data_IF_478408294732
#
_entry.id   IF_478408294732
#
_cell.length_a   1.000
_cell.length_b   1.000
_cell.length_c   1.000
_cell.angle_alpha   90.00
_cell.angle_beta   90.00
_cell.angle_gamma   90.00
#
_symmetry.space_group_name_H-M   'P 1'
#
loop_
_entity.id
_entity.type
_entity.pdbx_description
1 polymer ?
#
# COMPACT_ATOMS: atom_id res chain seq x y z
N UNK A 1 7.69 -9.16 25.21
CA UNK A 1 7.05 -9.34 26.16
C UNK A 1 5.64 -9.39 25.44
N UNK A 2 5.24 -11.08 26.17
CA UNK A 2 4.16 -11.72 26.15
C UNK A 2 2.42 -11.03 26.38
N UNK A 3 1.42 -10.49 25.56
CA UNK A 3 -0.06 -9.54 25.98
C UNK A 3 -0.86 -10.63 25.82
N UNK A 4 -2.20 -9.50 26.25
CA UNK A 4 -3.39 -10.80 26.08
C UNK A 4 -4.33 -10.02 25.10
N UNK A 5 -5.03 -10.21 24.79
CA UNK A 5 -6.65 -9.43 23.91
C UNK A 5 -7.26 -10.32 24.23
N UNK A 6 -9.08 -9.09 24.36
CA UNK A 6 -10.06 -10.12 24.90
C UNK A 6 -11.01 -9.88 23.42
N UNK A 7 -11.42 -11.11 23.05
CA UNK A 7 -12.38 -11.30 21.85
C UNK A 7 -13.36 -10.70 21.63
N UNK A 8 -14.50 -10.62 20.97
CA UNK A 8 -15.88 -10.17 20.87
C UNK A 8 -16.90 -10.98 21.39
N UNK A 9 -16.15 -12.49 21.60
CA UNK A 9 -16.60 -13.74 22.42
C UNK A 9 -16.39 -13.46 23.86
N UNK A 10 -15.93 -12.69 24.52
CA UNK A 10 -15.44 -12.54 26.00
C UNK A 10 -14.46 -13.59 26.33
N UNK A 11 -13.82 -13.83 25.29
CA UNK A 11 -12.71 -15.39 25.15
C UNK A 11 -11.18 -13.96 25.46
N UNK A 12 -10.54 -14.58 26.00
CA UNK A 12 -9.12 -14.10 25.21
C UNK A 12 -8.12 -15.16 24.76
N UNK A 13 -7.53 -14.06 24.22
CA UNK A 13 -6.09 -14.97 23.59
C UNK A 13 -4.90 -14.44 23.99
N UNK A 14 -3.96 -15.18 23.80
CA UNK A 14 -2.19 -14.91 24.46
C UNK A 14 -1.39 -14.66 23.10
N UNK A 15 -0.97 -13.70 23.42
CA UNK A 15 0.29 -13.12 22.29
C UNK A 15 1.16 -12.76 22.09
N UNK A 16 2.02 -13.12 20.93
CA UNK A 16 3.77 -13.40 21.58
C UNK A 16 4.52 -12.95 20.52
N UNK A 17 5.33 -12.82 20.74
CA UNK A 17 6.62 -12.29 18.82
C UNK A 17 7.47 -13.06 19.26
N UNK A 18 7.37 -14.10 17.75
CA UNK A 18 7.93 -15.05 17.28
C UNK A 18 9.51 -14.53 17.45
N UNK A 19 10.22 -15.82 17.20
CA UNK A 19 12.16 -15.02 16.99
C UNK A 19 12.32 -14.15 15.55
N UNK A 20 11.60 -13.54 14.67
CA UNK A 20 11.49 -12.82 13.74
C UNK A 20 11.13 -10.90 13.80
N UNK A 21 10.45 -11.14 15.50
CA UNK A 21 9.70 -10.36 16.20
C UNK A 21 8.39 -9.82 16.04
N UNK A 22 7.52 -10.45 15.09
CA UNK A 22 6.22 -10.57 14.57
C UNK A 22 5.47 -11.26 15.09
N UNK A 23 3.96 -10.64 15.54
CA UNK A 23 3.06 -10.79 16.52
C UNK A 23 2.48 -12.22 16.54
N UNK A 24 2.38 -13.05 17.26
CA UNK A 24 1.47 -14.69 16.98
C UNK A 24 0.70 -14.22 18.17
N UNK A 25 -0.01 -15.48 17.65
CA UNK A 25 -1.19 -15.61 19.11
C UNK A 25 -1.42 -17.26 19.32
N UNK A 26 -1.60 -17.53 20.15
CA UNK A 26 -1.74 -18.87 20.84
C UNK A 26 -3.25 -19.28 19.84
N UNK A 27 -2.81 -21.08 19.12
CA UNK A 27 -3.82 -21.27 18.59
C UNK A 27 -4.84 -21.75 19.04
N UNK A 28 -5.16 -21.47 20.53
CA UNK A 28 -6.67 -21.13 21.46
C UNK A 28 -6.82 -20.50 21.90
N UNK A 29 -8.57 -20.08 22.66
CA UNK A 29 -8.08 -19.09 23.44
C UNK A 29 -9.21 -19.43 24.70
N UNK A 30 -9.24 -18.69 25.79
CA UNK A 30 -9.01 -19.12 27.12
C UNK A 30 -10.33 -18.28 27.98
N UNK A 31 -10.86 -18.73 28.47
CA UNK A 31 -11.53 -18.03 29.93
C UNK A 31 -11.15 -16.73 30.40
N UNK A 32 -10.10 -16.99 30.85
CA UNK A 32 -9.35 -16.42 32.09
C UNK A 32 -7.79 -15.80 31.44
N UNK A 33 -7.62 -14.14 31.77
CA UNK A 33 -7.08 -13.94 31.14
C UNK A 33 -5.49 -13.97 31.56
N UNK A 34 -5.40 -14.19 33.08
CA UNK A 34 -4.15 -14.97 33.50
C UNK A 34 -3.59 -15.98 32.89
N UNK A 35 -4.45 -17.37 32.49
CA UNK A 35 -4.15 -18.11 32.09
C UNK A 35 -3.38 -18.17 30.33
N UNK A 36 -4.30 -17.38 29.80
CA UNK A 36 -4.13 -16.63 28.84
C UNK A 36 -2.66 -15.58 27.90
N UNK A 37 -2.37 -14.64 29.30
CA UNK A 37 -0.85 -14.64 29.65
C UNK A 37 0.19 -15.20 29.61
N UNK A 38 -0.30 -15.87 30.81
CA UNK A 38 1.47 -17.13 31.21
C UNK A 38 1.65 -18.35 30.32
N UNK A 39 0.76 -18.89 29.36
CA UNK A 39 0.83 -19.94 28.07
C UNK A 39 1.57 -18.89 27.13
N UNK A 40 0.91 -17.77 26.78
CA UNK A 40 1.64 -16.78 26.03
C UNK A 40 3.42 -16.11 26.39
N UNK A 41 3.62 -16.25 27.41
CA UNK A 41 4.85 -16.01 28.13
C UNK A 41 5.68 -17.44 27.88
N UNK A 42 5.10 -18.49 28.27
CA UNK A 42 5.59 -20.00 28.08
C UNK A 42 5.77 -20.24 26.63
N UNK A 43 5.23 -19.62 25.73
CA UNK A 43 5.58 -19.45 24.09
C UNK A 43 6.65 -18.86 23.99
N UNK A 44 6.95 -17.90 24.59
CA UNK A 44 7.69 -16.76 23.78
C UNK A 44 8.97 -16.73 24.95
N UNK A 45 9.07 -17.71 25.99
CA UNK A 45 10.40 -18.43 26.42
C UNK A 45 10.39 -19.61 26.30
N UNK A 46 10.11 -20.47 25.31
CA UNK A 46 10.63 -21.61 24.44
C UNK A 46 11.14 -20.92 23.12
N UNK A 47 10.43 -19.43 22.73
CA UNK A 47 11.33 -19.46 21.35
C UNK A 47 12.85 -18.55 22.08
N UNK A 48 12.82 -17.81 23.15
CA UNK A 48 14.01 -17.00 23.87
C UNK A 48 15.29 -18.29 24.48
N UNK A 49 14.55 -19.63 24.35
CA UNK A 49 15.28 -20.49 24.69
C UNK A 49 15.72 -21.13 23.86
N UNK A 50 17.27 -21.41 23.71
CA UNK A 50 18.04 -22.16 22.60
C UNK A 50 18.05 -23.27 22.50
N UNK A 51 17.91 -24.28 21.64
CA UNK A 51 18.25 -25.24 21.38
C UNK A 51 19.63 -25.45 21.45
N UNK A 52 20.01 -26.55 21.40
CA UNK A 52 21.85 -26.70 22.19
C UNK A 52 22.16 -26.29 21.41
N UNK A 53 22.98 -25.17 21.77
CA UNK A 53 24.16 -23.51 20.98
C UNK A 53 25.44 -24.79 20.65
N UNK A 54 25.96 -24.81 19.78
CA UNK A 54 27.45 -25.21 19.95
C UNK A 54 28.28 -23.83 19.88
N UNK A 55 28.79 -23.97 21.22
CA UNK A 55 29.50 -22.89 21.68
C UNK A 55 31.14 -22.11 20.66
N UNK A 56 30.81 -23.31 19.57
CA UNK A 56 32.04 -22.49 18.24
C UNK A 56 31.23 -22.09 17.11
N UNK A 57 29.86 -22.30 17.40
CA UNK A 57 28.78 -21.96 15.89
C UNK A 57 28.77 -20.15 16.02
N UNK A 58 28.71 -20.47 16.90
CA UNK A 58 28.76 -18.09 17.09
C UNK A 58 29.86 -17.44 16.48
N UNK A 59 30.59 -18.39 16.91
CA UNK A 59 32.46 -17.44 15.58
C UNK A 59 31.98 -17.55 14.43
N UNK A 60 31.00 -18.22 13.71
CA UNK A 60 30.98 -17.81 11.93
C UNK A 60 30.47 -16.53 11.71
N UNK A 61 31.23 -15.78 10.74
CA UNK A 61 30.55 -14.51 10.68
C UNK A 61 28.98 -14.52 10.26
N UNK A 62 28.75 -13.13 10.01
CA UNK A 62 27.22 -13.13 9.38
C UNK A 62 27.44 -13.53 7.88
N UNK A 63 28.45 -12.74 7.19
CA UNK A 63 28.66 -13.44 5.96
C UNK A 63 28.91 -14.62 5.73
N UNK A 64 29.19 -15.89 6.39
CA UNK A 64 29.70 -16.82 5.89
C UNK A 64 28.21 -17.81 6.27
N UNK A 65 27.35 -16.98 7.49
CA UNK A 65 25.93 -17.21 6.77
C UNK A 65 24.87 -17.06 6.45
N UNK A 66 25.06 -15.57 5.67
CA UNK A 66 24.62 -15.53 4.29
C UNK A 66 24.54 -15.88 3.53
N UNK A 67 26.10 -16.89 3.02
CA UNK A 67 26.05 -17.87 1.88
C UNK A 67 25.43 -18.96 1.84
N UNK A 68 25.29 -19.75 3.20
CA UNK A 68 23.98 -20.69 3.45
C UNK A 68 22.58 -20.31 3.22
N UNK A 69 22.02 -18.79 3.94
CA UNK A 69 20.98 -18.84 4.47
C UNK A 69 20.13 -17.91 3.18
N UNK A 70 20.76 -17.10 2.52
CA UNK A 70 20.19 -16.63 1.09
C UNK A 70 20.10 -17.18 0.39
N UNK A 71 20.63 -18.34 -0.23
CA UNK A 71 20.21 -19.06 -1.51
C UNK A 71 18.84 -19.95 -0.84
N UNK A 72 19.10 -20.29 0.14
CA UNK A 72 17.70 -21.23 0.51
C UNK A 72 16.22 -20.73 0.95
N UNK A 73 16.09 -19.23 0.76
CA UNK A 73 14.77 -18.61 0.76
C UNK A 73 14.04 -18.71 -0.56
N UNK A 74 13.23 -19.47 -0.26
CA UNK A 74 11.61 -19.32 -1.33
C UNK A 74 11.13 -18.23 -1.13
N UNK A 75 11.58 -17.17 -2.17
CA UNK A 75 10.59 -16.09 -2.04
C UNK A 75 10.52 -15.74 -3.49
N UNK A 76 9.38 -14.99 -3.89
CA UNK A 76 9.23 -14.81 -5.91
C UNK A 76 9.90 -13.34 -6.26
N UNK A 77 10.31 -13.81 -7.42
CA UNK A 77 11.55 -12.85 -8.27
C UNK A 77 11.77 -11.81 -7.52
N UNK A 78 11.06 -10.65 -7.90
CA UNK A 78 10.76 -9.65 -7.71
C UNK A 78 11.25 -8.82 -6.69
N UNK A 79 10.99 -10.00 -5.03
CA UNK A 79 11.36 -9.91 -3.78
C UNK A 79 12.76 -10.18 -3.88
N UNK A 80 12.97 -11.33 -4.38
CA UNK A 80 14.40 -11.44 -4.52
C UNK A 80 15.56 -11.01 -5.22
N UNK A 81 15.34 -10.10 -6.10
CA UNK A 81 15.97 -9.30 -6.68
C UNK A 81 16.50 -7.94 -5.64
N UNK A 82 15.27 -7.34 -4.70
CA UNK A 82 14.70 -6.36 -3.91
C UNK A 82 15.78 -6.66 -3.10
N UNK A 83 15.97 -8.10 -2.12
CA UNK A 83 16.34 -8.22 -1.05
C UNK A 83 17.89 -8.36 -1.42
N UNK A 84 18.67 -8.93 -2.63
CA UNK A 84 19.96 -9.09 -3.20
C UNK A 84 20.39 -7.74 -3.37
N UNK A 85 19.86 -7.00 -3.54
CA UNK A 85 20.40 -5.22 -3.97
C UNK A 85 20.33 -4.96 -2.71
N UNK A 86 19.55 -5.05 -1.61
CA UNK A 86 19.76 -4.54 -0.25
C UNK A 86 20.56 -4.71 0.79
N UNK A 87 20.99 -6.29 0.55
CA UNK A 87 21.65 -7.22 0.72
C UNK A 87 22.84 -6.61 0.90
N UNK A 88 23.11 -6.71 -0.82
CA UNK A 88 24.91 -6.57 -1.13
C UNK A 88 24.71 -4.50 -0.29
N UNK A 89 24.06 -3.66 -1.04
CA UNK A 89 24.19 -2.42 -0.31
C UNK A 89 24.47 -1.84 0.63
N UNK A 90 23.66 -2.43 1.23
CA UNK A 90 23.01 -1.54 2.64
C UNK A 90 23.62 -2.82 4.21
N UNK A 91 23.59 -4.01 3.92
CA UNK A 91 23.31 -5.06 5.07
C UNK A 91 25.03 -5.70 4.90
N UNK A 92 25.50 -6.73 3.98
CA UNK A 92 26.52 -7.01 3.91
C UNK A 92 27.42 -5.93 4.03
N UNK A 93 28.11 -4.63 3.59
CA UNK A 93 29.13 -4.28 4.03
C UNK A 93 29.22 -3.88 5.40
N UNK A 94 27.65 -3.85 6.34
CA UNK A 94 28.42 -3.53 7.79
C UNK A 94 28.60 -5.01 8.48
N UNK A 95 27.85 -6.19 8.20
CA UNK A 95 28.04 -7.38 9.13
C UNK A 95 28.73 -8.50 8.57
N UNK A 96 28.70 -8.53 7.08
CA UNK A 96 29.78 -9.57 6.24
C UNK A 96 30.93 -10.39 7.55
N UNK A 97 31.48 -9.41 8.10
CA UNK A 97 32.95 -10.03 8.80
C UNK A 97 32.55 -10.13 10.10
N UNK A 98 31.21 -9.61 10.88
CA UNK A 98 30.62 -9.46 11.97
C UNK A 98 30.83 -11.26 12.68
N UNK A 99 31.48 -11.92 13.38
CA UNK A 99 31.18 -13.25 14.18
C UNK A 99 29.33 -12.44 14.55
N UNK A 100 28.71 -13.71 14.51
CA UNK A 100 27.52 -13.96 14.95
C UNK A 100 27.05 -13.74 16.28
N UNK A 101 27.73 -14.10 17.20
CA UNK A 101 27.63 -14.02 18.32
C UNK A 101 27.84 -12.54 19.26
N UNK A 102 28.64 -11.78 17.92
CA UNK A 102 29.67 -9.96 18.37
C UNK A 102 28.21 -9.27 17.99
N UNK A 103 26.99 -9.75 17.19
CA UNK A 103 26.22 -8.86 17.04
C UNK A 103 25.24 -8.55 17.93
N UNK A 104 25.15 -7.37 18.66
CA UNK A 104 24.49 -7.07 20.17
C UNK A 104 23.05 -6.18 19.26
N UNK A 105 22.24 -5.99 20.72
CA UNK A 105 20.99 -4.92 20.37
C UNK A 105 21.72 -3.93 19.78
N UNK A 106 22.22 -3.12 20.51
CA UNK A 106 22.93 -1.33 20.52
C UNK A 106 23.61 -1.27 19.38
N UNK A 107 24.59 -2.44 18.49
CA UNK A 107 25.35 -2.51 17.32
C UNK A 107 24.27 -2.17 16.59
N UNK A 108 23.44 -3.01 16.34
CA UNK A 108 22.13 -2.94 15.33
C UNK A 108 20.90 -1.30 15.14
N UNK A 109 21.16 -0.92 16.54
CA UNK A 109 20.42 0.37 16.78
C UNK A 109 21.40 0.90 16.24
N UNK A 110 22.51 1.25 16.00
CA UNK A 110 23.59 2.16 15.48
C UNK A 110 23.48 1.98 13.93
N UNK A 111 23.84 0.37 13.78
CA UNK A 111 23.30 0.75 12.27
C UNK A 111 22.53 1.34 11.62
N UNK A 112 20.98 0.93 12.31
CA UNK A 112 19.91 1.82 11.52
C UNK A 112 19.89 3.76 11.94
N UNK A 113 20.30 3.78 12.72
CA UNK A 113 20.54 5.38 13.23
C UNK A 113 21.77 6.24 11.81
N UNK A 114 22.65 5.56 11.72
CA UNK A 114 23.44 5.96 10.62
C UNK A 114 22.85 5.36 8.97
N UNK A 115 21.87 4.48 8.94
CA UNK A 115 21.52 4.09 7.95
C UNK A 115 20.29 5.44 7.70
N UNK A 116 19.70 6.01 8.55
CA UNK A 116 18.83 6.95 8.54
C UNK A 116 19.77 8.55 8.71
N UNK A 117 21.18 8.73 8.71
CA UNK A 117 21.79 9.75 9.14
C UNK A 117 22.57 9.95 7.61
N UNK A 118 23.31 8.76 7.09
CA UNK A 118 24.09 9.00 6.18
C UNK A 118 24.65 7.17 5.48
N UNK A 119 24.12 7.26 4.04
CA UNK A 119 24.22 6.31 2.93
C UNK A 119 25.75 6.16 2.74
N UNK A 120 26.53 5.33 3.57
CA UNK A 120 27.97 5.08 2.95
C UNK A 120 27.74 3.35 2.51
N UNK A 121 28.03 3.92 0.95
CA UNK A 121 28.07 2.83 0.19
C UNK A 121 29.85 2.59 0.16
N UNK A 122 30.13 1.36 0.33
CA UNK A 122 31.80 1.27 0.19
C UNK A 122 31.77 0.91 -0.97
N UNK A 123 33.41 1.39 -1.10
CA UNK A 123 33.86 1.12 -3.11
C UNK A 123 34.08 -0.29 -3.38
N UNK A 124 33.16 -0.30 -4.41
CA UNK A 124 33.26 -1.79 -5.32
C UNK A 124 35.13 -1.73 -5.67
N UNK A 125 35.63 -2.72 -5.27
CA UNK A 125 37.10 -2.89 -5.93
C UNK A 125 36.67 -3.60 -7.52
N UNK A 126 36.43 -3.05 -8.86
CA UNK A 126 36.30 -3.72 -10.02
C UNK A 126 37.91 -3.14 -10.69
N UNK A 127 38.57 -3.97 -11.34
CA UNK A 127 39.92 -3.70 -11.59
C UNK A 127 40.24 -3.00 -12.55
N UNK A 128 41.49 -2.34 -12.80
CA UNK A 128 42.81 -2.46 -13.69
C UNK A 128 41.56 -1.49 -15.10
N UNK A 129 41.81 -0.23 -15.43
CA UNK A 129 41.85 0.16 -16.65
C UNK A 129 42.75 1.55 -16.34
N UNK A 130 43.96 1.92 -16.65
CA UNK A 130 44.79 3.04 -17.01
C UNK A 130 44.23 4.45 -16.89
N UNK A 131 44.55 4.93 -16.00
CA UNK A 131 44.87 6.86 -15.85
C UNK A 131 44.98 7.56 -16.77
N UNK A 132 44.09 8.49 -17.37
CA UNK A 132 44.69 9.85 -18.04
C UNK A 132 43.71 11.10 -17.58
N UNK A 133 44.16 11.99 -16.72
CA UNK A 133 43.73 13.03 -17.49
C UNK A 133 42.50 13.35 -16.34
N UNK A 134 43.14 14.77 -15.79
CA UNK A 134 42.20 15.35 -14.80
C UNK A 134 40.92 15.70 -14.59
N UNK A 135 40.19 15.71 -13.72
CA UNK A 135 38.29 16.38 -13.22
C UNK A 135 37.98 16.11 -12.32
N UNK A 136 38.30 17.01 -11.31
CA UNK A 136 37.27 17.78 -10.23
C UNK A 136 37.01 16.50 -9.12
N UNK A 137 37.62 16.84 -7.70
CA UNK A 137 37.11 15.65 -6.74
C UNK A 137 35.93 15.66 -6.90
N UNK A 138 34.51 14.42 -6.80
CA UNK A 138 33.35 14.66 -6.91
C UNK A 138 32.94 14.33 -5.27
N UNK A 139 32.68 15.19 -4.47
CA UNK A 139 32.17 15.21 -3.03
C UNK A 139 31.15 14.00 -2.80
N UNK A 140 31.60 12.83 -2.38
CA UNK A 140 30.40 11.89 -2.08
C UNK A 140 29.73 12.02 -0.97
N UNK A 141 28.27 12.78 -0.94
CA UNK A 141 27.39 13.02 -0.07
C UNK A 141 26.29 11.54 -0.37
N UNK A 142 26.80 10.94 0.39
CA UNK A 142 25.74 9.49 0.28
C UNK A 142 24.11 10.39 1.06
N UNK A 143 23.21 10.69 0.55
CA UNK A 143 22.13 10.51 0.60
C UNK A 143 21.27 9.60 1.97
N UNK A 144 20.73 10.35 3.04
CA UNK A 144 19.79 9.51 3.75
C UNK A 144 18.86 8.65 3.08
N UNK A 145 19.01 7.47 3.83
CA UNK A 145 17.74 6.12 3.20
C UNK A 145 16.70 6.76 3.69
N UNK A 146 15.53 6.62 3.14
CA UNK A 146 13.80 7.13 3.24
C UNK A 146 13.81 5.96 4.75
N UNK A 147 13.19 6.63 5.82
CA UNK A 147 12.73 5.20 6.78
C UNK A 147 12.21 4.25 6.43
N UNK A 148 10.89 4.34 5.13
CA UNK A 148 10.04 2.58 4.95
C UNK A 148 11.56 2.09 4.05
N UNK A 149 12.78 2.60 3.51
CA UNK A 149 14.04 1.90 2.85
C UNK A 149 14.63 0.93 4.20
N UNK A 150 14.53 2.16 5.15
CA UNK A 150 15.59 1.85 5.91
C UNK A 150 14.55 0.25 6.92
N UNK A 151 13.22 0.59 7.22
CA UNK A 151 12.28 -0.41 7.51
C UNK A 151 13.07 -1.56 6.90
N UNK A 152 12.40 -1.54 5.09
CA UNK A 152 12.76 -3.14 4.19
C UNK A 152 14.62 -3.41 4.70
N UNK A 153 15.58 -2.79 4.65
CA UNK A 153 16.83 -3.17 4.71
C UNK A 153 16.99 -3.83 6.16
N UNK A 154 16.60 -3.71 7.75
CA UNK A 154 16.02 -4.26 8.48
C UNK A 154 15.38 -5.30 8.71
N UNK A 155 14.25 -5.35 8.29
CA UNK A 155 13.69 -6.41 8.40
C UNK A 155 14.20 -7.34 7.61
N UNK A 156 14.83 -7.45 6.54
CA UNK A 156 15.61 -8.87 5.55
C UNK A 156 16.64 -9.42 6.92
N UNK A 157 17.32 -8.40 7.50
CA UNK A 157 18.28 -8.46 8.41
C UNK A 157 18.12 -9.42 9.60
N UNK A 158 16.97 -8.72 10.04
CA UNK A 158 16.12 -9.25 11.30
C UNK A 158 15.49 -10.43 10.78
N UNK A 159 15.09 -10.93 9.73
CA UNK A 159 14.72 -12.03 9.30
C UNK A 159 16.27 -13.20 8.62
N UNK A 160 17.12 -12.75 8.68
CA UNK A 160 18.40 -13.72 8.89
C UNK A 160 18.61 -14.05 10.00
N UNK A 161 18.60 -13.61 11.29
CA UNK A 161 19.38 -13.46 12.31
C UNK A 161 17.77 -14.06 12.98
N UNK A 162 17.08 -14.35 13.01
CA UNK A 162 15.81 -15.47 13.19
C UNK A 162 15.95 -16.43 12.94
N UNK A 163 16.16 -16.64 11.20
CA UNK A 163 16.74 -18.36 10.97
C UNK A 163 17.53 -18.48 11.81
N UNK A 164 18.88 -17.67 12.11
CA UNK A 164 19.90 -18.33 12.37
C UNK A 164 19.66 -19.02 14.00
N UNK A 165 18.87 -18.44 14.64
CA UNK A 165 18.61 -18.96 16.10
C UNK A 165 18.32 -20.13 15.71
N UNK A 166 16.61 -20.32 14.84
CA UNK A 166 16.19 -21.66 14.40
C UNK A 166 17.25 -22.65 13.67
N UNK A 167 18.27 -21.96 13.49
CA UNK A 167 19.39 -23.46 12.92
C UNK A 167 20.58 -23.41 14.02
N UNK A 168 20.45 -23.17 15.32
CA UNK A 168 21.07 -23.29 15.86
C UNK A 168 22.13 -22.39 15.94
N UNK A 169 22.44 -21.56 15.23
CA UNK A 169 23.93 -20.40 15.10
C UNK A 169 24.11 -19.99 15.97
N UNK A 170 22.76 -19.49 17.10
CA UNK A 170 23.06 -18.51 17.67
C UNK A 170 21.91 -18.61 18.63
N UNK A 171 22.29 -18.02 19.78
CA UNK A 171 21.01 -18.58 20.91
C UNK A 171 19.76 -17.87 21.12
N UNK A 172 20.09 -16.35 20.64
CA UNK A 172 18.92 -15.75 20.89
C UNK A 172 19.12 -14.68 19.29
N UNK A 173 18.00 -13.81 18.93
CA UNK A 173 18.16 -12.58 18.13
C UNK A 173 17.91 -11.20 18.86
N UNK A 174 19.57 -10.52 18.36
CA UNK A 174 19.88 -9.22 18.81
C UNK A 174 18.20 -8.61 18.32
N UNK A 175 17.74 -8.60 17.43
CA UNK A 175 16.86 -7.79 16.76
C UNK A 175 15.60 -7.40 17.57
N UNK A 176 15.51 -7.47 19.01
CA UNK A 176 14.88 -7.06 19.67
C UNK A 176 14.70 -5.70 20.02
N UNK A 177 13.46 -5.03 19.98
CA UNK A 177 13.13 -3.62 20.36
C UNK A 177 13.86 -2.78 19.55
N UNK A 178 14.10 -2.68 18.54
CA UNK A 178 14.66 -1.92 17.70
C UNK A 178 13.60 -0.54 17.28
N UNK A 179 14.49 0.06 17.71
CA UNK A 179 13.60 1.73 17.46
C UNK A 179 14.13 2.06 15.85
N UNK A 180 12.55 1.81 15.16
CA UNK A 180 12.95 2.20 13.84
C UNK A 180 12.55 3.62 13.30
N UNK A 181 12.57 4.38 11.98
CA UNK A 181 12.18 5.51 11.69
C UNK A 181 11.05 5.58 11.41
N UNK A 182 10.23 6.82 11.91
CA UNK A 182 8.93 6.74 11.91
C UNK A 182 8.97 7.84 10.18
N UNK A 183 7.96 6.57 9.44
CA UNK A 183 7.47 6.79 8.39
C UNK A 183 6.63 7.23 8.22
N UNK A 184 6.45 9.02 8.00
CA UNK A 184 5.08 9.99 7.68
C UNK A 184 4.31 9.31 6.59
N UNK A 185 2.99 8.84 6.92
CA UNK A 185 2.22 8.31 5.62
C UNK A 185 2.64 9.75 4.45
N UNK A 186 2.99 8.58 3.04
CA UNK A 186 3.15 9.22 1.88
C UNK A 186 1.82 10.33 1.23
N UNK A 187 2.29 11.74 0.97
CA UNK A 187 1.19 12.25 0.92
C UNK A 187 0.89 11.79 -0.53
N UNK A 188 -1.13 11.57 -0.59
CA UNK A 188 -1.69 10.88 -1.14
C UNK A 188 -2.03 11.77 -2.49
N UNK A 189 -1.24 11.16 -3.39
CA UNK A 189 -0.97 12.09 -4.74
C UNK A 189 -1.99 11.40 -5.85
N UNK A 190 -2.86 11.90 -6.49
CA UNK A 190 -3.81 11.82 -7.10
C UNK A 190 -3.89 13.24 -8.23
N UNK A 191 -4.21 12.50 -9.68
CA UNK A 191 -4.31 13.67 -10.58
C UNK A 191 -5.69 14.40 -10.61
N UNK A 192 -6.05 15.56 -10.31
CA UNK A 192 -7.26 16.27 -11.22
C UNK A 192 -7.49 15.80 -12.17
N UNK A 193 -8.63 16.01 -12.86
CA UNK A 193 -9.88 15.77 -14.34
C UNK A 193 -8.99 16.55 -14.93
N UNK A 194 -8.11 18.08 -14.74
CA UNK A 194 -7.61 19.15 -15.67
C UNK A 194 -5.76 18.54 -15.75
N UNK A 195 -5.00 18.11 -14.46
CA UNK A 195 -3.60 17.80 -14.64
C UNK A 195 -4.02 16.28 -15.02
N UNK A 196 -5.08 15.41 -15.46
CA UNK A 196 -4.55 14.30 -16.43
C UNK A 196 -4.97 14.69 -17.79
N UNK A 197 -5.70 16.13 -17.68
CA UNK A 197 -6.37 16.42 -19.49
C UNK A 197 -4.64 17.00 -19.88
N UNK A 198 -3.84 17.87 -19.20
CA UNK A 198 -2.49 18.35 -19.40
C UNK A 198 -1.98 17.04 -20.09
N UNK A 199 -1.60 16.07 -18.94
CA UNK A 199 -0.71 15.22 -19.41
C UNK A 199 -1.20 14.31 -20.82
N UNK A 200 -2.41 13.98 -20.71
CA UNK A 200 -2.68 13.06 -22.05
C UNK A 200 -1.98 14.20 -23.20
N UNK A 201 -2.59 15.64 -23.37
CA UNK A 201 -2.21 16.05 -24.20
C UNK A 201 -0.60 16.03 -24.71
N UNK A 202 -0.01 16.16 -23.62
CA UNK A 202 1.91 16.11 -23.68
C UNK A 202 1.91 15.07 -24.18
N UNK A 203 0.97 14.30 -24.05
CA UNK A 203 1.54 12.55 -24.79
C UNK A 203 1.80 12.74 -26.24
N UNK A 204 3.30 12.57 -26.59
CA UNK A 204 3.73 12.62 -27.83
C UNK A 204 3.18 11.44 -29.08
N UNK A 205 2.87 10.25 -28.25
CA UNK A 205 2.34 9.18 -29.24
C UNK A 205 1.19 8.56 -28.66
N UNK A 206 1.08 7.90 -29.57
CA UNK A 206 -0.43 7.02 -29.24
C UNK A 206 0.03 6.06 -28.43
N UNK A 207 0.85 5.32 -28.05
CA UNK A 207 1.23 4.64 -26.96
C UNK A 207 0.89 4.76 -25.65
N UNK A 208 1.75 6.08 -25.47
CA UNK A 208 1.59 7.00 -24.40
C UNK A 208 0.53 7.21 -23.67
N UNK A 209 -0.36 7.88 -24.85
CA UNK A 209 -1.74 8.07 -24.66
C UNK A 209 -2.84 6.71 -24.84
N UNK A 210 -2.32 5.58 -25.01
CA UNK A 210 -3.09 4.44 -24.36
C UNK A 210 -3.18 3.65 -23.20
N UNK A 211 -1.22 3.78 -22.79
CA UNK A 211 -1.49 3.71 -21.08
C UNK A 211 -1.52 4.44 -20.17
N UNK A 212 -1.86 5.84 -20.54
CA UNK A 212 -2.78 6.90 -19.82
C UNK A 212 -4.18 6.32 -19.59
N UNK A 213 -4.29 6.06 -20.78
CA UNK A 213 -6.43 6.17 -20.96
C UNK A 213 -6.60 4.77 -19.86
N UNK A 214 -5.68 3.81 -20.48
CA UNK A 214 -5.45 2.56 -19.35
C UNK A 214 -5.63 2.31 -18.18
N UNK A 215 -4.84 3.46 -17.69
CA UNK A 215 -3.92 3.61 -16.14
C UNK A 215 -5.21 4.04 -15.12
N UNK A 216 -5.85 5.46 -16.07
CA UNK A 216 -6.90 6.01 -15.20
C UNK A 216 -8.19 4.84 -15.73
N UNK A 217 -8.32 4.57 -16.60
CA UNK A 217 -9.97 3.84 -16.68
C UNK A 217 -9.68 2.17 -16.15
N UNK A 218 -8.58 1.57 -15.86
CA UNK A 218 -8.85 0.54 -14.99
C UNK A 218 -8.28 0.63 -13.71
N UNK A 219 -7.42 1.19 -13.57
CA UNK A 219 -6.57 1.25 -12.43
C UNK A 219 -5.57 0.04 -12.76
N UNK A 220 -5.10 -0.42 -13.34
CA UNK A 220 -4.41 -1.72 -13.80
C UNK A 220 -2.90 -1.62 -13.50
N UNK A 221 -2.35 -2.31 -12.83
CA UNK A 221 -0.77 -2.02 -12.23
C UNK A 221 0.31 -1.93 -13.54
N UNK A 222 1.19 -1.56 -13.64
CA UNK A 222 1.91 -1.60 -14.48
C UNK A 222 1.93 -3.05 -15.26
N UNK A 223 2.58 -3.63 -14.62
CA UNK A 223 2.91 -5.35 -15.11
C UNK A 223 1.41 -6.02 -15.17
N UNK A 224 0.28 -5.49 -15.01
CA UNK A 224 -1.37 -5.40 -15.82
C UNK A 224 -1.45 -5.12 -17.03
N UNK A 225 -1.12 -3.65 -16.90
CA UNK A 225 -1.11 -3.48 -18.17
C UNK A 225 0.02 -3.68 -19.33
N UNK A 226 1.33 -3.95 -18.98
CA UNK A 226 2.06 -4.04 -19.98
C UNK A 226 2.10 -5.85 -20.42
N UNK A 227 1.50 -6.73 -19.68
CA UNK A 227 1.31 -8.05 -19.42
C UNK A 227 -0.23 -8.10 -20.45
N UNK A 228 -1.08 -7.11 -20.89
CA UNK A 228 -2.35 -7.90 -21.24
C UNK A 228 -2.06 -8.47 -22.72
N UNK A 229 -2.46 -9.36 -22.91
CA UNK A 229 -3.23 -10.06 -24.25
C UNK A 229 -4.03 -9.55 -24.84
N UNK A 230 -4.63 -9.14 -26.12
CA UNK A 230 -5.65 -8.86 -26.08
C UNK A 230 -7.04 -9.50 -26.32
N UNK A 231 -7.21 -10.98 -26.31
CA UNK A 231 -8.09 -11.80 -26.19
C UNK A 231 -8.73 -11.39 -24.60
N UNK A 232 -7.95 -10.56 -23.79
CA UNK A 232 -8.59 -10.18 -22.18
C UNK A 232 -9.54 -9.23 -22.47
N UNK A 233 -9.76 -8.29 -23.68
CA UNK A 233 -9.75 -7.43 -23.94
C UNK A 233 -11.52 -7.47 -24.70
N UNK A 234 -12.56 -7.34 -23.94
CA UNK A 234 -14.10 -7.58 -24.67
C UNK A 234 -14.79 -6.23 -24.99
N UNK A 235 -14.62 -5.74 -25.73
CA UNK A 235 -15.12 -4.71 -26.53
C UNK A 235 -16.47 -4.37 -26.63
N UNK A 236 -17.04 -5.57 -27.05
CA UNK A 236 -18.51 -5.51 -27.03
C UNK A 236 -19.58 -5.91 -25.48
N UNK A 237 -18.85 -6.98 -24.19
CA UNK A 237 -19.15 -6.56 -23.32
C UNK A 237 -18.55 -5.50 -22.56
N UNK A 238 -17.92 -4.35 -23.22
CA UNK A 238 -16.76 -3.45 -21.84
C UNK A 238 -16.32 -3.57 -20.97
N UNK A 239 -15.22 -4.50 -21.34
CA UNK A 239 -14.82 -5.22 -19.99
C UNK A 239 -13.41 -6.04 -20.47
N UNK A 240 -12.71 -5.36 -19.60
CA UNK A 240 -11.38 -5.94 -19.28
C UNK A 240 -11.09 -7.09 -18.15
N UNK A 241 -10.03 -8.54 -18.65
CA UNK A 241 -10.16 -9.55 -17.58
C UNK A 241 -8.63 -9.65 -17.21
N UNK A 242 -7.88 -9.43 -16.07
CA UNK A 242 -7.04 -9.05 -15.31
C UNK A 242 -6.64 -10.79 -15.14
N UNK A 243 -5.92 -11.14 -16.16
CA UNK A 243 -5.52 -12.83 -15.56
C UNK A 243 -3.69 -12.58 -15.39
N UNK A 244 -3.25 -12.37 -16.24
CA UNK A 244 -2.07 -12.05 -16.79
C UNK A 244 -1.38 -10.54 -15.96
N UNK A 245 0.28 -10.95 -15.20
CA UNK A 245 0.90 -10.19 -14.90
C UNK A 245 2.56 -10.16 -15.15
N UNK A 246 3.06 -9.44 -16.20
CA UNK A 246 4.54 -8.94 -16.31
C UNK A 246 5.06 -8.89 -15.17
N UNK A 247 6.07 -9.42 -14.73
CA UNK A 247 6.90 -8.99 -13.38
C UNK A 247 8.52 -8.60 -13.80
N UNK A 248 8.10 -7.26 -13.20
CA UNK A 248 9.25 -6.33 -13.59
C UNK A 248 10.76 -7.02 -12.69
N UNK A 249 11.52 -7.15 -13.76
CA UNK A 249 12.92 -8.16 -13.32
C UNK A 249 13.12 -9.16 -13.64
N UNK A 250 11.57 -10.12 -13.09
CA UNK A 250 11.94 -11.80 -13.45
C UNK A 250 11.87 -11.67 -14.85
N UNK A 251 11.26 -10.96 -15.62
CA UNK A 251 11.51 -11.14 -16.84
C UNK A 251 10.50 -12.02 -17.81
N UNK A 252 9.50 -12.36 -16.83
CA UNK A 252 8.33 -13.07 -17.51
C UNK A 252 7.07 -13.37 -17.62
N UNK A 253 5.72 -13.44 -17.72
CA UNK A 253 4.45 -13.35 -17.50
C UNK A 253 4.32 -14.42 -16.87
N UNK A 254 3.38 -13.76 -15.59
CA UNK A 254 2.91 -15.28 -14.64
C UNK A 254 1.64 -14.80 -14.90
N UNK A 255 0.48 -16.15 -14.35
CA UNK A 255 -1.18 -15.87 -13.36
C UNK A 255 -1.09 -15.49 -12.65
N UNK A 256 -2.01 -13.71 -12.57
CA UNK A 256 -2.89 -13.86 -11.84
C UNK A 256 -4.13 -13.85 -11.38
N UNK A 257 -4.66 -13.54 -10.13
CA UNK A 257 -3.77 -14.37 -8.79
C UNK A 257 -3.49 -15.59 -8.97
N UNK A 258 -2.45 -16.11 -8.12
CA UNK A 258 -2.24 -17.53 -7.37
C UNK A 258 -3.11 -18.28 -6.57
N UNK A 259 -4.56 -18.55 -7.05
CA UNK A 259 -5.42 -19.57 -5.95
C UNK A 259 -6.40 -18.49 -5.71
N UNK A 260 -6.76 -17.37 -6.54
CA UNK A 260 -8.24 -16.10 -6.42
C UNK A 260 -8.71 -16.10 -7.33
N UNK A 261 -9.65 -15.43 -7.20
CA UNK A 261 -10.95 -15.09 -8.87
C UNK A 261 -10.11 -14.16 -9.75
N UNK A 262 -10.30 -14.16 -10.96
CA UNK A 262 -10.12 -13.20 -11.96
C UNK A 262 -10.97 -12.63 -11.82
N UNK A 263 -10.14 -10.92 -11.67
CA UNK A 263 -11.14 -9.82 -11.84
C UNK A 263 -11.49 -9.01 -13.09
N UNK A 264 -12.84 -8.73 -13.48
CA UNK A 264 -13.53 -8.29 -14.83
C UNK A 264 -13.42 -6.94 -14.36
N UNK A 265 -12.87 -5.82 -15.18
CA UNK A 265 -12.60 -4.58 -15.06
C UNK A 265 -13.79 -3.64 -15.89
N UNK A 266 -15.18 -3.31 -15.49
CA UNK A 266 -15.76 -2.85 -16.68
C UNK A 266 -14.95 -1.04 -16.77
N UNK A 267 -14.78 -1.10 -18.49
CA UNK A 267 -14.51 -0.25 -19.11
C UNK A 267 -15.66 0.94 -19.31
N UNK A 268 -15.64 2.15 -20.06
CA UNK A 268 -16.35 3.05 -20.56
C UNK A 268 -16.31 2.98 -21.98
N UNK A 269 -17.44 3.32 -22.64
CA UNK A 269 -17.45 3.31 -24.17
C UNK A 269 -16.53 3.91 -24.44
N UNK A 270 -15.67 5.23 -24.43
CA UNK A 270 -14.99 5.98 -24.77
C UNK A 270 -13.60 4.93 -24.97
N UNK A 271 -13.26 4.63 -23.52
CA UNK A 271 -12.03 3.87 -23.54
C UNK A 271 -12.22 2.11 -24.42
N UNK A 272 -13.52 1.70 -24.60
CA UNK A 272 -14.09 0.51 -25.47
C UNK A 272 -13.64 1.30 -26.83
N UNK A 273 -14.24 2.54 -27.73
CA UNK A 273 -14.05 2.98 -28.71
C UNK A 273 -12.32 2.64 -28.85
N UNK A 274 -11.42 3.48 -27.85
CA UNK A 274 -10.42 3.93 -28.08
C UNK A 274 -8.95 2.59 -28.50
N UNK A 275 -9.58 1.21 -27.52
CA UNK A 275 -9.18 0.41 -27.82
C UNK A 275 -9.72 -0.61 -28.61
N UNK A 276 -10.76 -0.39 -29.28
CA UNK A 276 -10.95 -0.88 -30.59
C UNK A 276 -10.30 -0.21 -31.91
N UNK A 277 -10.00 1.09 -31.94
CA UNK A 277 -9.08 2.26 -32.96
C UNK A 277 -7.69 1.47 -33.21
N UNK A 278 -7.40 1.51 -31.59
CA UNK A 278 -5.88 0.83 -31.05
C UNK A 278 -5.67 -0.43 -31.70
N UNK A 279 -6.34 -1.44 -31.73
CA UNK A 279 -6.59 -2.98 -32.48
C UNK A 279 -6.57 -2.65 -33.41
N UNK A 280 -7.07 -2.03 -34.49
CA UNK A 280 -7.03 -2.14 -35.35
C UNK A 280 -6.17 -1.27 -36.52
N UNK A 281 -5.75 -0.43 -35.86
CA UNK A 281 -4.22 0.71 -36.63
C UNK A 281 -3.67 -0.33 -35.99
N UNK A 282 -3.35 -1.38 -35.18
CA UNK A 282 -2.00 -1.79 -34.44
C UNK A 282 -2.02 -3.42 -34.99
N UNK A 283 -1.53 -4.30 -35.57
CA UNK A 283 -1.60 -5.20 -36.05
C UNK A 283 -1.12 -6.23 -35.12
N UNK A 284 -1.57 -7.30 -34.64
CA UNK A 284 -1.60 -8.19 -33.42
C UNK A 284 -0.05 -8.90 -33.61
N UNK A 285 0.88 -8.31 -32.33
CA UNK A 285 1.90 -8.87 -32.65
C UNK A 285 1.97 -10.04 -31.65
N UNK A 286 2.52 -10.89 -32.08
CA UNK A 286 2.72 -12.35 -31.17
C UNK A 286 3.54 -12.30 -29.80
N UNK A 287 3.03 -12.60 -28.79
CA UNK A 287 3.68 -12.20 -27.37
C UNK A 287 4.91 -13.47 -27.31
N UNK A 288 6.02 -12.58 -26.82
CA UNK A 288 7.40 -13.36 -27.16
C UNK A 288 8.17 -13.25 -25.66
N UNK A 289 7.48 -13.40 -24.88
CA UNK A 289 7.78 -12.85 -23.45
C UNK A 289 7.86 -14.63 -22.93
N UNK A 290 8.50 -14.62 -21.67
CA UNK A 290 8.87 -15.81 -20.80
C UNK A 290 7.39 -16.03 -20.51
N UNK A 291 6.48 -16.96 -19.72
CA UNK A 291 5.37 -17.53 -19.31
C UNK A 291 5.59 -18.58 -18.11
N UNK A 292 5.67 -18.39 -16.92
CA UNK A 292 6.13 -18.87 -16.03
C UNK A 292 5.29 -20.27 -16.23
N UNK A 293 4.29 -20.47 -16.35
CA UNK A 293 2.92 -21.59 -16.29
C UNK A 293 2.97 -21.92 -17.39
N UNK A 294 3.53 -21.81 -18.78
CA UNK A 294 3.24 -22.00 -20.12
C UNK A 294 5.02 -22.38 -20.61
N UNK A 295 4.40 -23.28 -21.76
CA UNK A 295 6.10 -23.31 -22.59
C UNK A 295 6.42 -22.45 -23.86
N UNK A 296 4.70 -22.17 -24.46
CA UNK A 296 4.80 -21.20 -25.29
C UNK A 296 3.88 -20.82 -25.23
N UNK A 297 3.58 -19.01 -25.15
CA UNK A 297 2.23 -18.55 -25.69
C UNK A 297 2.25 -18.29 -27.19
N UNK A 298 0.42 -18.38 -27.23
CA UNK A 298 0.49 -17.92 -28.84
C UNK A 298 -0.80 -16.97 -29.10
N UNK A 299 -0.52 -16.36 -27.31
CA UNK A 299 -1.51 -14.73 -27.36
C UNK A 299 -1.00 -13.45 -28.37
N UNK A 300 -1.61 -12.59 -28.49
CA UNK A 300 -0.79 -11.24 -28.70
C UNK A 300 -0.87 -10.09 -27.80
N UNK A 301 0.10 -10.05 -27.50
CA UNK A 301 0.04 -8.34 -26.37
C UNK A 301 -0.58 -7.13 -26.83
N UNK A 302 -1.69 -6.23 -26.23
CA UNK A 302 -2.02 -5.57 -26.58
C UNK A 302 -1.29 -4.41 -26.67
N UNK A 303 -0.29 -4.35 -26.16
CA UNK A 303 0.61 -3.04 -26.41
C UNK A 303 2.45 -3.71 -25.89
N UNK A 304 2.34 -4.16 -27.57
CA UNK A 304 3.53 -5.07 -27.46
C UNK A 304 5.05 -3.96 -28.09
N UNK A 305 6.19 -4.51 -27.16
CA UNK A 305 7.77 -3.84 -27.84
C UNK A 305 7.35 -4.44 -29.46
N UNK A 306 8.57 -3.71 -30.12
CA UNK A 306 9.04 -4.13 -31.43
C UNK A 306 9.19 -5.45 -31.71
N UNK A 307 10.00 -5.85 -30.30
CA UNK A 307 10.44 -7.39 -30.05
C UNK A 307 9.15 -8.45 -30.06
N UNK A 308 7.87 -8.01 -29.78
CA UNK A 308 6.95 -8.64 -29.54
C UNK A 308 7.02 -9.06 -27.74
N UNK A 309 7.86 -8.38 -27.12
CA UNK A 309 7.92 -8.96 -25.14
C UNK A 309 7.20 -7.62 -24.52
N UNK A 310 6.42 -7.66 -23.29
CA UNK A 310 6.26 -6.21 -23.16
C UNK A 310 7.23 -5.39 -22.77
N UNK A 311 6.67 -4.27 -22.91
CA UNK A 311 7.36 -2.71 -22.51
C UNK A 311 8.13 -2.65 -21.40
N UNK A 312 9.47 -2.46 -21.48
CA UNK A 312 10.73 -2.49 -20.21
C UNK A 312 10.00 -0.87 -19.40
N UNK A 313 9.91 -0.85 -18.26
CA UNK A 313 9.19 0.29 -17.07
C UNK A 313 10.79 1.16 -16.94
N UNK A 314 12.08 0.96 -17.34
CA UNK A 314 13.04 1.95 -17.02
C UNK A 314 13.14 2.75 -18.50
N UNK A 315 13.08 2.00 -19.66
CA UNK A 315 12.78 2.90 -20.74
C UNK A 315 11.85 3.96 -21.12
N UNK A 316 10.63 3.03 -20.87
CA UNK A 316 9.28 3.90 -21.16
C UNK A 316 9.19 4.92 -20.26
N UNK A 317 9.72 5.09 -18.69
CA UNK A 317 9.53 6.25 -17.96
C UNK A 317 10.83 6.98 -18.53
N UNK A 318 11.82 6.98 -18.89
CA UNK A 318 13.05 7.59 -19.23
C UNK A 318 12.59 8.17 -21.07
N UNK A 319 12.28 7.56 -21.42
CA UNK A 319 11.68 8.15 -23.26
C UNK A 319 10.50 8.48 -22.88
N UNK A 320 9.51 8.43 -22.49
CA UNK A 320 8.08 8.69 -22.74
C UNK A 320 7.71 9.57 -21.57
N UNK A 321 7.40 8.72 -20.38
CA UNK A 321 6.43 9.33 -19.19
C UNK A 321 7.38 10.45 -19.00
N UNK A 322 8.91 10.54 -18.65
CA UNK A 322 9.65 11.77 -17.47
C UNK A 322 9.65 12.77 -18.93
N UNK A 323 9.38 12.81 -19.87
CA UNK A 323 8.92 14.05 -20.76
C UNK A 323 7.43 14.76 -20.76
N UNK A 324 6.65 14.07 -21.36
CA UNK A 324 5.49 14.18 -20.84
C UNK A 324 4.90 14.70 -19.46
N UNK A 325 5.18 14.37 -18.33
CA UNK A 325 5.15 15.10 -17.02
C UNK A 325 6.01 15.88 -16.51
N UNK A 326 7.15 16.10 -17.06
CA UNK A 326 7.99 17.40 -17.39
C UNK A 326 7.09 18.66 -18.39
N UNK A 327 6.73 18.24 -19.71
CA UNK A 327 5.98 19.39 -20.35
C UNK A 327 4.38 19.37 -19.58
N UNK A 328 3.79 18.54 -19.08
CA UNK A 328 2.63 18.93 -18.29
C UNK A 328 2.90 19.81 -16.85
N UNK A 329 3.85 20.14 -16.74
CA UNK A 329 4.27 20.80 -15.68
C UNK A 329 4.48 20.17 -14.21
N UNK A 330 3.85 18.75 -13.97
CA UNK A 330 3.80 17.90 -12.75
C UNK A 330 5.40 17.15 -12.56
N UNK A 331 5.24 17.56 -11.25
CA UNK A 331 6.52 16.98 -9.89
C UNK A 331 6.08 15.87 -9.74
N UNK A 332 7.23 14.82 -8.99
CA UNK A 332 6.91 13.29 -8.36
C UNK A 332 6.11 12.31 -8.84
N UNK A 333 5.05 12.63 -10.37
CA UNK A 333 4.49 11.60 -10.60
C UNK A 333 5.29 10.23 -11.29
N UNK A 334 4.58 9.00 -10.81
CA UNK A 334 4.83 8.14 -11.74
C UNK A 334 3.36 6.97 -12.31
N UNK A 335 4.22 6.30 -12.55
CA UNK A 335 2.94 5.15 -13.90
C UNK A 335 2.02 4.48 -12.67
N UNK A 336 2.34 4.32 -11.65
CA UNK A 336 1.77 3.98 -10.43
C UNK A 336 0.24 5.04 -10.08
N UNK A 337 0.59 6.01 -9.95
CA UNK A 337 -0.40 7.16 -9.64
C UNK A 337 -1.59 7.45 -10.62
N UNK A 338 -1.75 6.74 -11.60
CA UNK A 338 -2.36 6.61 -12.44
C UNK A 338 -3.43 5.46 -11.68
N UNK A 339 -2.84 4.88 -11.19
CA UNK A 339 -4.36 3.69 -10.07
C UNK A 339 -4.81 4.25 -9.23
N UNK A 340 -3.77 5.61 -8.03
CA UNK A 340 -4.55 6.33 -7.51
C UNK A 340 -5.22 7.12 -7.67
N UNK A 341 -4.79 7.41 -8.91
CA UNK A 341 -6.36 8.74 -9.61
C UNK A 341 -7.21 7.59 -10.22
N UNK A 342 -7.34 6.48 -10.29
CA UNK A 342 -8.53 5.74 -10.49
C UNK A 342 -9.24 5.51 -9.55
N UNK A 343 -8.91 4.96 -8.33
CA UNK A 343 -8.90 5.02 -6.98
C UNK A 343 -9.60 6.14 -6.17
N UNK A 344 -9.40 7.14 -6.67
CA UNK A 344 -9.46 8.51 -5.61
C UNK A 344 -10.97 9.43 -6.60
N UNK A 345 -10.84 8.87 -8.24
CA UNK A 345 -12.29 9.13 -8.83
C UNK A 345 -13.31 8.37 -9.04
N UNK A 346 -12.90 7.23 -8.41
CA UNK A 346 -13.98 6.24 -7.89
C UNK A 346 -14.89 6.80 -7.03
N UNK A 347 -13.98 6.92 -6.05
CA UNK A 347 -14.79 7.00 -4.50
C UNK A 347 -15.13 8.29 -4.48
N UNK A 348 -14.46 9.51 -4.82
CA UNK A 348 -15.32 10.87 -5.34
C UNK A 348 -16.29 11.10 -5.61
N UNK A 349 -16.53 9.93 -6.85
CA UNK A 349 -18.59 9.68 -7.47
C UNK A 349 -19.30 8.88 -7.04
N UNK A 350 -18.33 8.20 -5.71
CA UNK A 350 -19.45 7.76 -4.60
C UNK A 350 -19.83 5.98 -4.84
N UNK A 351 -18.37 5.70 -5.85
CA UNK A 351 -18.28 4.11 -5.63
C UNK A 351 -17.88 3.87 -4.32
N UNK A 352 -18.36 2.46 -3.30
CA UNK A 352 -17.67 2.02 -2.22
C UNK A 352 -16.46 1.32 -2.42
N UNK A 353 -15.19 1.92 -1.07
CA UNK A 353 -14.26 1.10 -0.83
C UNK A 353 -14.27 -0.17 -0.89
N UNK A 354 -15.49 -0.72 -0.81
CA UNK A 354 -15.49 -2.40 -1.21
C UNK A 354 -15.52 -2.42 -2.40
N UNK A 355 -16.39 -1.56 -3.47
CA UNK A 355 -15.78 -1.88 -4.91
C UNK A 355 -14.85 -1.67 -5.62
N UNK A 356 -14.72 -0.37 -5.07
CA UNK A 356 -12.96 -0.27 -5.59
C UNK A 356 -11.80 -1.01 -5.21
N UNK A 357 -11.74 -1.89 -4.21
CA UNK A 357 -11.20 -2.74 -3.57
C UNK A 357 -10.65 -4.12 -4.48
N UNK A 358 -12.43 -4.01 -4.87
CA UNK A 358 -12.57 -5.77 -5.80
C UNK A 358 -12.00 -5.51 -7.03
N UNK A 359 -12.45 -4.20 -7.85
CA UNK A 359 -11.66 -3.38 -8.59
C UNK A 359 -9.94 -3.48 -9.27
N UNK A 360 -9.52 -2.93 -8.08
CA UNK A 360 -8.28 -2.78 -7.81
C UNK A 360 -7.68 -3.84 -7.75
N UNK A 361 -8.04 -5.07 -7.15
CA UNK A 361 -7.86 -6.16 -6.76
C UNK A 361 -6.54 -6.37 -5.68
N UNK A 362 -7.19 -5.54 -5.04
CA UNK A 362 -6.40 -5.43 -3.34
C UNK A 362 -6.84 -6.67 -2.82
N UNK A 363 -5.56 -7.55 -1.85
CA UNK A 363 -5.57 -8.88 -0.85
C UNK A 363 -6.61 -8.12 0.31
N UNK A 364 -6.63 -7.30 0.43
CA UNK A 364 -6.75 -6.83 2.06
C UNK A 364 -7.77 -5.42 1.79
N UNK A 365 -8.76 -5.09 2.46
CA UNK A 365 -9.48 -3.68 2.69
C UNK A 365 -8.20 -2.47 2.67
N UNK A 366 -7.39 -3.07 4.10
CA UNK A 366 -6.43 -1.59 4.76
C UNK A 366 -5.63 -1.23 3.41
N UNK A 367 -5.67 -2.09 2.29
CA UNK A 367 -4.76 -1.30 1.00
C UNK A 367 -5.56 0.12 0.39
N UNK A 368 -6.80 -0.05 0.23
CA UNK A 368 -7.92 0.68 -0.01
C UNK A 368 -8.24 1.79 1.09
N UNK A 369 -7.82 1.54 2.09
CA UNK A 369 -8.68 2.60 3.08
C UNK A 369 -7.69 3.58 3.11
N UNK A 370 -6.54 3.47 2.58
CA UNK A 370 -5.79 4.94 2.65
C UNK A 370 -6.80 6.24 1.73
N UNK A 371 -7.23 5.83 0.75
CA UNK A 371 -7.99 6.37 0.09
C UNK A 371 -9.67 7.25 0.84
N UNK A 372 -10.09 6.50 1.85
CA UNK A 372 -11.10 6.58 2.99
C UNK A 372 -11.25 7.93 3.10
N UNK A 373 -10.57 9.07 3.44
CA UNK A 373 -11.04 9.88 3.45
C UNK A 373 -11.96 10.83 2.12
N UNK A 374 -11.46 10.24 0.84
CA UNK A 374 -12.30 11.23 -0.30
C UNK A 374 -13.40 10.35 -0.60
N UNK A 375 -14.08 9.32 0.41
CA UNK A 375 -15.29 9.15 0.36
C UNK A 375 -16.01 10.16 1.46
N UNK A 376 -15.28 10.88 2.20
CA UNK A 376 -15.92 11.65 3.00
C UNK A 376 -16.80 12.93 2.49
N UNK A 377 -16.00 13.57 1.37
CA UNK A 377 -16.79 14.54 0.74
C UNK A 377 -18.17 13.81 0.14
N UNK A 378 -18.66 13.32 0.70
CA UNK A 378 -19.67 12.92 0.41
C UNK A 378 -20.73 13.48 1.52
N UNK A 379 -20.08 14.13 2.70
CA UNK A 379 -21.17 15.04 3.08
C UNK A 379 -22.48 15.57 2.48
N UNK A 380 -22.09 15.82 1.37
CA UNK A 380 -23.88 16.25 0.50
C UNK A 380 -24.63 15.41 0.30
N UNK A 381 -24.08 14.13 0.28
CA UNK A 381 -24.94 13.23 -0.25
C UNK A 381 -25.49 12.14 1.30
N UNK A 382 -24.63 12.49 2.27
CA UNK A 382 -25.25 12.26 3.79
C UNK A 382 -26.36 13.15 4.17
N UNK A 383 -25.79 14.47 4.14
CA UNK A 383 -26.74 15.50 4.16
C UNK A 383 -27.86 15.46 3.07
N UNK A 384 -28.01 15.35 2.02
CA UNK A 384 -29.58 14.88 1.26
C UNK A 384 -29.85 13.59 1.72
N UNK A 385 -29.59 12.70 2.63
CA UNK A 385 -30.26 11.47 2.78
C UNK A 385 -30.85 11.67 3.85
N UNK A 386 -30.05 12.50 5.12
CA UNK A 386 -30.59 12.96 6.20
C UNK A 386 -31.96 14.26 5.93
N UNK A 387 -31.80 14.96 4.99
CA UNK A 387 -32.61 15.31 4.34
C UNK A 387 -34.41 15.01 4.02
N UNK A 388 -33.57 14.27 3.06
CA UNK A 388 -35.29 12.91 2.65
C UNK A 388 -35.53 12.17 3.78
N UNK A 389 -35.06 12.30 5.27
CA UNK A 389 -35.92 11.21 6.30
C UNK A 389 -36.16 12.51 7.08
N UNK A 390 -37.05 13.39 6.70
CA UNK A 390 -38.28 14.27 7.31
C UNK A 390 -37.66 14.67 8.80
N UNK A 391 -37.26 15.73 8.56
CA UNK A 391 -36.81 16.65 9.75
C UNK A 391 -37.67 17.54 9.28
N UNK A 392 -38.51 17.82 8.95
CA UNK A 392 -39.59 18.85 9.16
C UNK A 392 -40.12 19.03 10.39
N UNK A 393 -39.26 20.62 11.07
CA UNK A 393 -39.19 20.71 12.24
C UNK A 393 -41.17 21.25 12.34
N UNK A 394 -41.19 20.94 13.15
CA UNK A 394 -42.84 21.08 13.38
C UNK A 394 -42.64 22.88 14.22
N UNK A 395 -43.24 23.40 13.29
CA UNK A 395 -44.10 24.35 13.40
C UNK A 395 -45.76 24.61 13.59
N UNK A 396 -45.44 24.07 15.27
CA UNK A 396 -46.85 24.47 15.65
C UNK A 396 -47.19 26.10 15.48
N UNK A 397 -48.31 26.37 14.87
CA UNK A 397 -48.93 27.36 14.29
C UNK A 397 -49.92 27.58 15.50
N UNK A 398 -50.29 28.03 16.52
CA UNK A 398 -51.23 28.07 17.91
C UNK A 398 -52.34 29.02 16.77
N UNK A 399 -53.27 28.31 16.01
CA UNK A 399 -54.77 28.54 16.22
C UNK A 399 -55.76 27.29 17.10
N UNK A 400 -55.89 27.56 18.33
CA UNK A 400 -56.58 26.63 18.83
C UNK A 400 -57.76 27.29 18.47
N UNK A 401 -58.92 27.04 17.98
CA UNK A 401 -60.62 27.30 18.09
C UNK A 401 -61.02 26.58 18.92
N UNK A 402 -61.65 27.28 19.84
CA UNK A 402 -61.93 26.80 21.45
C UNK A 402 -63.40 25.58 20.94
N UNK A 403 -63.17 24.86 21.90
CA UNK A 403 -64.20 23.86 22.02
C UNK A 403 -65.17 24.49 23.01
N UNK A 404 -66.51 24.09 22.83
CA UNK A 404 -67.86 24.54 23.52
C UNK A 404 -68.30 23.64 24.09
N UNK A 405 -68.10 24.06 25.51
CA UNK A 405 -68.57 23.15 26.95
C UNK A 405 -70.17 24.11 27.86
N UNK A 406 -71.13 23.23 28.53
CA UNK A 406 -72.37 23.43 28.46
C UNK A 406 -72.23 24.24 29.90
N UNK A 407 -73.75 25.39 30.01
CA UNK A 407 -73.75 26.29 30.81
C UNK A 407 -74.43 25.26 31.99
N UNK A 408 -73.95 25.92 33.32
CA UNK A 408 -74.92 25.48 35.07
C UNK A 408 -75.21 27.12 35.39
N UNK A 409 -75.94 27.01 35.91
CA UNK A 409 -76.66 28.42 36.07
C UNK A 409 -75.84 28.73 37.25
N UNK A 410 -75.98 30.57 37.52
CA UNK A 410 -75.88 31.26 38.53
C UNK A 410 -75.62 30.76 39.99
N UNK A 411 -75.07 32.04 40.66
CA UNK A 411 -75.29 32.56 41.58
C UNK A 411 -73.92 33.96 41.66
N UNK A 412 -74.97 35.25 41.82
CA UNK A 412 -74.23 36.25 42.53
C UNK A 412 -72.82 36.41 43.01
N UNK A 413 -72.30 37.52 43.59
CA UNK A 413 -72.27 39.24 43.45
C UNK A 413 -70.73 39.53 44.03
N UNK A 414 -70.76 40.84 43.84
CA UNK A 414 -69.81 41.96 44.35
C UNK A 414 -68.66 42.20 43.72
N UNK A 415 -68.20 43.31 43.47
CA UNK A 415 -66.91 44.21 43.57
C UNK A 415 -65.97 44.50 42.87
N UNK A 416 -66.01 45.94 42.33
CA UNK A 416 -65.18 46.79 41.88
C UNK A 416 -63.86 46.81 42.57
N UNK A 417 -62.79 47.23 41.50
CA UNK A 417 -61.97 48.49 41.81
C UNK A 417 -60.81 48.30 40.80
N UNK A 418 -60.73 49.47 39.87
CA UNK A 418 -59.16 50.54 39.68
C UNK A 418 -58.27 49.91 39.55
N UNK A 419 -58.23 49.88 37.64
CA UNK A 419 -56.85 50.80 37.27
C UNK A 419 -55.42 51.19 38.54
N UNK A 420 -53.95 50.87 37.96
CA UNK A 420 -53.13 51.78 37.70
C UNK A 420 -52.11 51.88 37.06
N UNK A 421 -51.52 52.66 36.37
CA UNK A 421 -51.19 52.53 35.13
C UNK A 421 -49.70 52.86 35.97
N UNK A 422 -48.55 52.55 34.51
CA UNK A 422 -47.80 53.78 34.88
C UNK A 422 -46.21 53.19 34.86
N UNK A 423 -45.14 53.01 33.96
CA UNK A 423 -44.51 54.30 32.54
C UNK A 423 -43.09 54.55 33.42
N UNK A 424 -41.72 54.03 33.00
CA UNK A 424 -40.81 54.77 32.14
C UNK A 424 -39.65 54.00 32.42
N UNK A 425 -39.16 54.04 30.98
CA UNK A 425 -38.35 54.64 30.16
C UNK A 425 -36.86 54.65 30.38
N UNK A 426 -35.99 54.11 29.78
CA UNK A 426 -35.02 54.45 29.29
C UNK A 426 -33.79 55.16 30.22
N UNK A 427 -32.47 54.82 29.54
CA UNK A 427 -31.61 55.04 28.31
C UNK A 427 -30.21 54.38 28.37
N UNK A 428 -29.14 53.71 27.68
CA UNK A 428 -27.79 53.84 27.26
C UNK A 428 -27.59 53.24 26.61
#
# INVERSE_FOLDING_TARGET
MAWTEKLKSGRYRGGYRDASGAKRYLGRTYTQRAEAKRLAAIEEDKIRRPGAVDPKAGRATWGQWREEWFPARRIESGTARGDESRMRTHVAPYWDEVPLADITRERVQQWIDELSRTSKTAPTKRGSGKAVGGGQRRKESGKALSPTTVKKVYRLFAKSLADAVVAGKIGSSPCVDIELPKAAPPDEFFLTREQFARLRSAADDELLRMILDLGVGTGMRWGEIVGLHRSRVDIGQRRIVVQEVYELGADHIKPYPKGKSRRGIPITDELAAALDEWMAAHPAVRCRAQHRDKKRCDGALLLPSKAGTPIGYSNFRRDRWNPAVQEAALDGLTPHDLRHTYASWLLQRGVTIEQVSELLGHSTITMTQRYAHLADTQWDAVRGALSGAGFEGARHSHHGGAPHLPHVADDADHGKVVDLASRRRSTG
#
